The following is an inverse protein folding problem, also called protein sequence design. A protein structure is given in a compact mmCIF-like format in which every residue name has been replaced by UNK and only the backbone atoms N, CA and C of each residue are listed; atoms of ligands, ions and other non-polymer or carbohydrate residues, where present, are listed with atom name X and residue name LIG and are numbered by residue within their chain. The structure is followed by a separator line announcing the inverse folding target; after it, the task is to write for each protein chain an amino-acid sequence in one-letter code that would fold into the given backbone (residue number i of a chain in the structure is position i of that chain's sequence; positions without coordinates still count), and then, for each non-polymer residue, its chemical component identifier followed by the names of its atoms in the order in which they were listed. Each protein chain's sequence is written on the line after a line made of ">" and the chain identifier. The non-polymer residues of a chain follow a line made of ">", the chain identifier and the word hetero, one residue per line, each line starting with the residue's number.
data_IF_818470273180
#
_entry.id   IF_818470273180
#
_cell.length_a   1.000
_cell.length_b   1.000
_cell.length_c   1.000
_cell.angle_alpha   90.00
_cell.angle_beta   90.00
_cell.angle_gamma   90.00
#
_symmetry.space_group_name_H-M   'P 1'
#
loop_
_entity.id
_entity.type
_entity.pdbx_description
1 polymer ?
#
# COMPACT_ATOMS: atom_id res chain seq x y z
N UNK A 1 18.75 6.61 -15.07
CA UNK A 1 17.68 5.84 -14.57
C UNK A 1 16.34 6.36 -14.21
N UNK A 2 15.46 5.78 -14.29
CA UNK A 2 14.01 6.27 -14.36
C UNK A 2 13.44 5.46 -13.02
N UNK A 3 12.83 6.66 -12.64
CA UNK A 3 11.69 6.70 -11.64
C UNK A 3 10.41 6.22 -11.83
N UNK A 4 9.80 5.06 -11.12
CA UNK A 4 8.40 4.44 -11.18
C UNK A 4 7.73 5.07 -10.08
N UNK A 5 6.67 5.92 -10.14
CA UNK A 5 5.44 5.75 -9.29
C UNK A 5 4.68 4.96 -8.86
N UNK A 6 4.90 4.28 -7.46
CA UNK A 6 3.83 3.17 -7.31
C UNK A 6 2.87 3.60 -6.04
N UNK A 7 2.67 5.24 -6.20
CA UNK A 7 1.60 5.99 -5.28
C UNK A 7 0.11 6.01 -6.07
N UNK A 8 -0.88 5.55 -5.17
CA UNK A 8 -2.53 6.37 -5.85
C UNK A 8 -2.53 7.53 -5.26
N UNK A 9 -3.27 8.41 -6.04
CA UNK A 9 -3.32 9.98 -5.93
C UNK A 9 -4.43 9.50 -4.14
N UNK A 10 -3.95 10.40 -3.52
CA UNK A 10 -4.25 11.08 -2.24
C UNK A 10 -5.26 12.04 -2.03
N UNK A 11 -6.52 12.09 -1.58
CA UNK A 11 -7.49 12.95 -1.82
C UNK A 11 -8.68 13.00 -0.94
N UNK A 12 -9.65 13.80 -0.79
CA UNK A 12 -10.82 13.33 -0.24
C UNK A 12 -11.93 12.63 -0.74
N UNK A 13 -11.78 11.89 -1.43
CA UNK A 13 -12.30 10.59 -2.44
C UNK A 13 -11.85 9.42 -2.39
N UNK A 14 -10.87 9.54 -1.43
CA UNK A 14 -9.55 7.83 -1.42
C UNK A 14 -10.46 7.57 -0.45
N UNK A 15 -10.81 6.08 -0.99
CA UNK A 15 -11.67 5.64 0.57
C UNK A 15 -10.85 5.35 1.93
N UNK A 16 -11.29 5.52 2.97
CA UNK A 16 -10.63 5.18 4.26
C UNK A 16 -10.56 3.30 4.09
N UNK A 17 -10.08 2.67 5.01
CA UNK A 17 -10.45 1.72 5.86
C UNK A 17 -11.63 1.30 6.80
N UNK A 18 -12.39 0.24 6.48
CA UNK A 18 -13.61 0.52 7.28
C UNK A 18 -13.60 1.41 8.92
N UNK A 19 -14.06 1.80 9.03
CA UNK A 19 -13.71 2.65 10.70
C UNK A 19 -12.53 3.52 10.74
N UNK A 20 -12.34 3.81 9.93
CA UNK A 20 -10.59 4.69 9.88
C UNK A 20 -11.13 6.13 9.53
N UNK A 21 -10.35 6.82 10.28
CA UNK A 21 -10.64 8.65 9.91
C UNK A 21 -10.47 8.88 7.73
N UNK A 22 -11.15 9.26 7.49
CA UNK A 22 -11.03 9.42 5.81
C UNK A 22 -9.64 10.93 6.46
N UNK A 23 -9.54 11.74 4.69
CA UNK A 23 -8.69 12.43 4.70
C UNK A 23 -9.80 13.79 4.36
N UNK A 24 -9.22 14.49 5.75
CA UNK A 24 -9.98 15.67 5.82
C UNK A 24 -8.97 16.62 5.16
N UNK A 25 -9.61 17.29 4.59
CA UNK A 25 -8.79 18.80 3.56
C UNK A 25 -9.26 20.28 3.98
N UNK A 26 -8.55 20.82 4.21
CA UNK A 26 -9.43 22.60 4.80
C UNK A 26 -7.85 22.91 4.11
N UNK A 27 -8.03 24.47 3.33
CA UNK A 27 -7.80 25.64 2.63
C UNK A 27 -7.98 26.41 3.84
N UNK A 28 -6.38 26.74 4.94
CA UNK A 28 -6.73 27.97 5.87
C UNK A 28 -6.06 29.48 5.00
N UNK A 29 -5.55 29.44 3.88
CA UNK A 29 -5.26 30.02 2.74
C UNK A 29 -5.24 30.10 1.59
N UNK A 30 -5.34 30.97 0.68
CA UNK A 30 -5.48 31.14 -1.00
C UNK A 30 -4.82 31.70 -1.65
N UNK A 31 -4.66 31.66 -3.14
CA UNK A 31 -3.61 32.33 -3.52
C UNK A 31 -4.50 33.81 -4.05
N UNK A 32 -5.44 34.49 -4.17
CA UNK A 32 -6.33 35.12 -4.21
C UNK A 32 -6.01 36.32 -3.15
N UNK A 33 -6.22 36.31 -1.77
CA UNK A 33 -6.12 36.85 -0.76
C UNK A 33 -4.57 37.21 0.06
N UNK A 34 -3.78 36.07 -0.34
CA UNK A 34 -2.83 36.05 0.69
C UNK A 34 -1.26 35.92 -0.27
N UNK A 35 -1.51 35.54 -1.64
CA UNK A 35 -0.26 35.53 -2.27
C UNK A 35 0.29 33.87 -2.54
N UNK A 36 -0.76 32.83 -1.65
CA UNK A 36 -0.01 30.98 -1.60
C UNK A 36 -1.43 30.85 -1.05
N UNK A 37 -1.24 29.63 -1.55
CA UNK A 37 -2.27 28.46 -1.13
C UNK A 37 -1.53 27.49 0.37
N UNK A 38 -2.27 27.27 1.01
CA UNK A 38 -2.01 26.62 2.72
C UNK A 38 -2.91 25.97 2.81
N UNK A 39 -2.96 24.50 2.79
CA UNK A 39 -4.03 23.62 3.42
C UNK A 39 -3.44 23.22 5.00
N UNK A 40 -4.46 22.46 5.38
CA UNK A 40 -4.69 21.68 6.65
C UNK A 40 -4.76 20.10 6.56
N UNK A 41 -4.02 19.17 6.52
CA UNK A 41 -4.63 17.59 6.09
C UNK A 41 -4.46 16.82 7.65
N UNK A 42 -5.64 16.22 8.18
CA UNK A 42 -5.94 15.36 9.00
C UNK A 42 -6.37 13.83 8.30
N UNK A 43 -5.19 12.46 8.38
CA UNK A 43 -6.24 11.76 8.48
C UNK A 43 -4.97 10.39 9.00
N UNK A 44 -5.67 9.34 9.07
CA UNK A 44 -5.63 8.43 9.70
C UNK A 44 -3.93 8.08 9.36
N UNK A 45 -3.02 6.91 9.77
CA UNK A 45 -1.82 6.35 9.16
C UNK A 45 -2.28 5.30 7.88
N UNK A 46 -3.22 4.53 8.19
CA UNK A 46 -3.63 3.76 6.99
C UNK A 46 -4.57 3.93 6.21
N UNK A 47 -4.32 5.08 4.81
CA UNK A 47 -5.16 5.75 4.25
C UNK A 47 -4.68 5.65 2.93
N UNK A 48 -5.37 5.54 1.64
CA UNK A 48 -4.27 5.04 0.52
C UNK A 48 -2.89 4.17 0.25
N UNK A 49 -2.03 4.34 -0.55
CA UNK A 49 -0.22 3.81 0.01
C UNK A 49 0.14 4.14 1.09
N UNK A 50 0.40 3.41 1.82
CA UNK A 50 1.11 3.80 3.25
C UNK A 50 2.00 2.63 3.37
N UNK A 51 2.40 3.08 4.80
CA UNK A 51 3.65 2.10 5.69
C UNK A 51 2.84 1.45 6.64
N UNK A 52 3.41 0.13 7.19
CA UNK A 52 2.83 -0.70 8.26
C UNK A 52 3.97 -0.70 9.26
N UNK A 53 4.15 -0.14 10.45
CA UNK A 53 5.12 -0.13 11.33
C UNK A 53 4.77 -1.43 11.78
N UNK A 54 5.94 -2.12 12.31
CA UNK A 54 5.79 -3.35 13.35
C UNK A 54 4.71 -3.24 14.54
N UNK A 55 4.31 -1.95 14.88
CA UNK A 55 4.19 -1.85 16.28
C UNK A 55 2.54 -1.43 15.86
N UNK A 56 1.99 -1.57 14.68
CA UNK A 56 0.80 -1.59 14.10
C UNK A 56 -0.08 -3.03 14.96
N UNK A 57 0.78 -4.04 14.78
CA UNK A 57 0.18 -5.65 15.24
C UNK A 57 1.31 -6.40 16.19
N UNK A 58 2.40 -6.10 16.26
CA UNK A 58 2.86 -6.29 17.54
C UNK A 58 3.54 -5.09 18.91
N UNK A 59 3.03 -5.04 19.74
CA UNK A 59 3.46 -4.38 20.60
C UNK A 59 4.48 -3.55 21.32
N UNK A 60 5.60 -4.43 21.73
CA UNK A 60 7.24 -4.05 21.51
C UNK A 60 7.82 -3.85 20.37
N UNK A 61 7.11 -3.91 19.08
CA UNK A 61 7.67 -3.63 18.14
C UNK A 61 8.12 -2.37 17.77
N UNK A 62 8.87 -1.79 16.72
CA UNK A 62 9.33 -0.50 15.95
C UNK A 62 8.56 0.29 15.49
N UNK A 63 8.22 1.79 15.74
CA UNK A 63 7.36 2.24 15.41
C UNK A 63 7.99 2.72 13.99
N UNK A 64 7.55 3.50 13.26
CA UNK A 64 8.28 3.73 11.56
C UNK A 64 9.15 4.90 11.53
N UNK A 65 9.48 5.69 12.63
CA UNK A 65 10.62 6.91 13.11
C UNK A 65 11.65 5.99 13.19
N UNK A 66 11.79 4.36 13.97
CA UNK A 66 12.70 3.63 14.16
C UNK A 66 13.11 3.05 13.37
N UNK A 67 12.73 2.95 12.21
CA UNK A 67 13.11 2.16 11.02
C UNK A 67 14.38 2.32 9.88
N UNK A 68 14.99 1.73 10.06
CA UNK A 68 16.37 2.08 9.42
C UNK A 68 16.45 2.86 7.63
N UNK A 69 17.27 3.30 6.97
CA UNK A 69 17.11 3.54 5.90
C UNK A 69 17.22 2.47 5.00
N UNK A 70 18.37 1.36 5.15
CA UNK A 70 18.59 0.19 4.71
C UNK A 70 17.44 -0.68 4.80
N UNK A 71 15.99 -0.74 5.40
CA UNK A 71 15.18 -1.14 5.37
C UNK A 71 13.91 -0.71 4.64
N UNK A 72 14.01 0.89 4.17
CA UNK A 72 12.78 1.38 3.76
C UNK A 72 13.67 1.18 2.23
N UNK A 73 15.06 1.28 1.87
CA UNK A 73 15.39 1.63 0.68
C UNK A 73 16.44 0.14 0.23
N UNK A 74 15.90 -0.82 -0.29
CA UNK A 74 16.53 -2.07 -0.57
C UNK A 74 16.40 -2.45 -2.42
N UNK A 75 17.04 -3.40 -2.65
CA UNK A 75 16.53 -3.99 -3.87
C UNK A 75 15.31 -4.90 -3.89
N UNK A 76 14.51 -4.59 -4.64
CA UNK A 76 12.93 -5.27 -4.82
C UNK A 76 12.76 -6.44 -5.61
N UNK A 77 12.18 -7.53 -5.13
CA UNK A 77 11.98 -8.51 -6.30
C UNK A 77 10.66 -8.29 -6.13
N UNK A 78 10.05 -8.05 -7.72
CA UNK A 78 8.63 -8.17 -8.34
C UNK A 78 8.18 -9.49 -8.62
N UNK A 79 6.86 -9.89 -8.31
CA UNK A 79 5.88 -11.16 -8.55
C UNK A 79 4.82 -11.04 -9.07
N UNK A 80 4.53 -10.92 -10.48
CA UNK A 80 3.30 -11.05 -11.30
C UNK A 80 2.31 -12.08 -10.88
N UNK A 81 1.78 -11.75 -10.41
CA UNK A 81 0.53 -13.33 -9.64
C UNK A 81 -0.75 -12.61 -10.49
N UNK A 82 -1.16 -11.81 -11.59
CA UNK A 82 -2.56 -11.21 -12.09
C UNK A 82 -2.56 -12.19 -12.84
N UNK A 83 -2.49 -13.38 -13.39
CA UNK A 83 -2.63 -14.32 -14.27
C UNK A 83 -3.33 -15.68 -13.32
N UNK A 84 -2.44 -15.72 -12.27
CA UNK A 84 -2.93 -16.76 -10.83
C UNK A 84 -3.91 -16.78 -10.15
N UNK A 85 -4.05 -15.36 -9.67
CA UNK A 85 -5.10 -14.44 -8.50
C UNK A 85 -5.79 -13.81 -8.81
N UNK A 86 -7.10 -14.28 -8.22
CA UNK A 86 -8.10 -13.11 -8.54
C UNK A 86 -9.02 -12.95 -6.82
N UNK A 87 -10.46 -12.69 -7.12
CA UNK A 87 -10.95 -12.49 -5.63
C UNK A 87 -10.44 -13.61 -4.73
N UNK A 88 -10.70 -13.23 -3.80
CA UNK A 88 -10.18 -13.64 -2.41
C UNK A 88 -9.36 -15.34 -2.39
N UNK A 89 -8.62 -15.05 -3.86
CA UNK A 89 -7.32 -16.25 -3.80
C UNK A 89 -6.28 -15.48 -2.92
N UNK A 90 -5.86 -17.20 -2.60
CA UNK A 90 -4.71 -17.77 -1.41
C UNK A 90 -3.15 -17.46 -2.30
N UNK A 91 -2.87 -16.36 -2.27
CA UNK A 91 -1.03 -16.82 -2.46
C UNK A 91 0.07 -17.32 -1.68
N UNK A 92 0.84 -18.09 -2.44
CA UNK A 92 1.18 -19.12 -1.83
C UNK A 92 2.97 -18.74 -2.00
N UNK A 93 3.76 -19.20 -1.12
CA UNK A 93 5.23 -18.66 -1.20
C UNK A 93 5.88 -19.36 -2.52
N UNK A 94 5.59 -20.45 -3.17
CA UNK A 94 5.89 -21.24 -3.97
C UNK A 94 5.33 -20.51 -5.26
N UNK A 95 4.20 -20.00 -5.33
CA UNK A 95 4.20 -19.59 -6.96
C UNK A 95 5.01 -18.14 -7.24
N UNK A 96 5.78 -17.35 -6.12
CA UNK A 96 6.10 -16.82 -5.83
C UNK A 96 7.77 -17.23 -6.24
N UNK A 97 8.14 -18.24 -5.34
CA UNK A 97 9.53 -18.53 -5.81
C UNK A 97 9.47 -19.25 -7.44
N UNK A 98 8.58 -19.82 -8.17
CA UNK A 98 8.64 -20.20 -9.13
C UNK A 98 8.61 -19.31 -10.60
N UNK A 99 8.32 -17.96 -9.80
CA UNK A 99 8.29 -17.05 -11.11
C UNK A 99 9.35 -15.83 -10.90
N UNK A 100 10.20 -16.00 -9.71
CA UNK A 100 11.50 -14.59 -8.94
C UNK A 100 11.96 -15.22 -8.20
N UNK A 101 13.27 -14.97 -8.15
CA UNK A 101 14.43 -14.87 -7.42
C UNK A 101 14.01 -14.35 -6.27
N UNK A 102 13.84 -14.61 -4.94
CA UNK A 102 13.99 -13.61 -4.04
C UNK A 102 14.71 -13.75 -2.65
N UNK A 103 15.86 -12.54 -2.72
CA UNK A 103 16.58 -12.95 -1.55
C UNK A 103 16.07 -12.17 -0.23
N UNK A 104 17.49 -12.35 0.47
CA UNK A 104 17.33 -11.78 2.25
C UNK A 104 17.37 -10.30 2.53
N UNK A 105 16.32 -9.87 3.04
CA UNK A 105 16.30 -8.31 2.67
C UNK A 105 15.54 -7.65 1.33
N UNK A 106 15.50 -8.21 0.52
CA UNK A 106 14.54 -7.44 -0.78
C UNK A 106 13.14 -6.92 -0.16
N UNK A 107 12.51 -6.19 -0.94
CA UNK A 107 11.20 -5.75 -0.97
C UNK A 107 10.78 -6.36 -1.44
N UNK A 108 9.89 -7.54 -1.19
CA UNK A 108 8.99 -8.36 -2.08
C UNK A 108 7.32 -7.01 -2.40
N UNK A 109 7.57 -7.00 -4.00
CA UNK A 109 6.08 -6.79 -4.48
C UNK A 109 5.18 -7.40 -4.93
N UNK A 110 4.59 -7.49 -4.39
CA UNK A 110 3.31 -9.05 -5.11
C UNK A 110 2.27 -7.76 -6.18
N UNK A 111 2.54 -7.86 -7.40
CA UNK A 111 1.54 -7.68 -8.12
C UNK A 111 0.68 -8.41 -8.98
N UNK A 112 -0.73 -8.05 -8.23
CA UNK A 112 -2.16 -8.44 -8.88
C UNK A 112 -2.74 -8.15 -9.48
N UNK A 113 -2.45 -7.01 -10.50
CA UNK A 113 -3.35 -6.52 -10.94
C UNK A 113 -4.74 -5.72 -10.14
N UNK A 114 -4.75 -5.82 -9.09
CA UNK A 114 -6.20 -5.27 -8.06
C UNK A 114 -5.97 -3.54 -8.06
N UNK A 115 -4.77 -2.90 -8.59
CA UNK A 115 -4.71 -1.32 -8.87
C UNK A 115 -5.67 -0.80 -9.82
N UNK A 116 -5.90 -1.99 -10.96
CA UNK A 116 -7.06 -1.49 -11.77
C UNK A 116 -8.47 -0.80 -11.27
N UNK A 117 -8.63 -1.86 -9.95
CA UNK A 117 -10.01 -1.41 -9.57
C UNK A 117 -9.88 -0.27 -8.46
N UNK A 118 -8.83 0.47 -8.33
CA UNK A 118 -8.72 1.06 -7.56
C UNK A 118 -10.11 2.75 -7.37
N UNK A 119 -10.60 3.71 -6.79
CA UNK A 119 -10.84 4.25 -7.03
C UNK A 119 -10.68 5.31 -7.66
N UNK A 120 -9.35 5.51 -8.13
CA UNK A 120 -8.78 6.49 -9.12
C UNK A 120 -8.89 6.12 -10.56
N UNK A 121 -9.20 4.83 -10.67
CA UNK A 121 -9.37 4.12 -12.27
C UNK A 121 -10.39 4.03 -13.25
N UNK A 122 -10.72 4.21 -13.81
CA UNK A 122 -11.88 3.79 -15.00
C UNK A 122 -13.11 2.21 -14.51
N UNK A 123 -12.09 1.61 -14.10
CA UNK A 123 -12.75 0.15 -13.61
C UNK A 123 -12.85 0.24 -11.74
N UNK A 124 -12.94 1.55 -11.71
CA UNK A 124 -13.21 1.41 -10.25
C UNK A 124 -14.14 0.39 -9.90
N UNK A 125 -13.70 0.08 -8.82
CA UNK A 125 -14.81 -1.23 -7.81
C UNK A 125 -14.21 -1.37 -6.42
N UNK A 126 -15.01 -0.56 -6.01
CA UNK A 126 -14.25 -0.15 -4.40
C UNK A 126 -14.47 -1.40 -3.43
N UNK A 127 -15.66 -2.28 -3.63
CA UNK A 127 -15.96 -3.44 -3.20
C UNK A 127 -14.71 -4.64 -3.70
N UNK A 128 -14.74 -4.44 -4.93
CA UNK A 128 -13.63 -5.65 -5.49
C UNK A 128 -12.28 -5.01 -4.59
N UNK A 129 -11.84 -4.26 -4.92
CA UNK A 129 -10.58 -3.48 -4.44
C UNK A 129 -10.17 -3.38 -2.93
N UNK A 130 -11.32 -3.12 -1.98
CA UNK A 130 -11.18 -3.41 -0.50
C UNK A 130 -11.23 -4.36 0.00
N UNK A 131 -12.08 -4.90 -0.50
CA UNK A 131 -12.89 -6.44 0.29
C UNK A 131 -12.50 -8.28 -0.41
N UNK A 132 -12.21 -8.09 -2.08
CA UNK A 132 -11.94 -9.28 -2.45
C UNK A 132 -10.61 -8.94 -2.80
N UNK A 133 -10.18 -8.66 -2.51
CA UNK A 133 -8.33 -8.93 -3.09
C UNK A 133 -7.68 -10.04 -2.37
N UNK A 134 -6.88 -10.65 -3.20
CA UNK A 134 -6.06 -11.80 -2.64
C UNK A 134 -5.16 -11.63 -1.85
N UNK A 135 -5.11 -12.33 -1.04
CA UNK A 135 -4.26 -12.41 0.22
C UNK A 135 -3.18 -13.57 0.75
N UNK A 136 -2.35 -13.34 1.34
CA UNK A 136 -1.32 -14.68 1.70
C UNK A 136 -2.31 -15.25 2.55
N UNK A 137 -1.86 -16.44 3.17
CA UNK A 137 -2.19 -17.35 4.46
C UNK A 137 -0.68 -17.24 5.32
N UNK A 138 -0.88 -18.65 6.38
CA UNK A 138 0.03 -18.15 7.31
C UNK A 138 1.20 -18.69 6.93
N UNK A 139 1.29 -19.73 6.09
CA UNK A 139 1.86 -19.97 5.17
C UNK A 139 3.23 -19.43 4.75
N UNK A 140 2.58 -18.38 3.93
CA UNK A 140 3.29 -17.25 3.40
C UNK A 140 3.90 -16.44 4.26
N UNK A 141 3.36 -16.24 5.47
CA UNK A 141 3.72 -15.41 6.62
C UNK A 141 4.93 -16.22 7.32
N UNK A 142 4.90 -17.57 7.04
CA UNK A 142 6.39 -18.12 7.97
C UNK A 142 7.51 -18.38 6.90
N UNK A 143 6.99 -18.33 5.88
CA UNK A 143 8.00 -18.24 4.77
C UNK A 143 8.76 -16.44 4.85
N UNK A 144 7.85 -15.56 4.74
CA UNK A 144 8.35 -14.60 4.35
C UNK A 144 9.08 -13.81 5.83
N UNK A 145 9.75 -14.41 6.75
CA UNK A 145 9.99 -13.96 7.68
C UNK A 145 11.88 -13.62 7.57
#
# INVERSE_FOLDING_TARGET
>A
MKFIDLTIPLGVATPPWPTYEPLQLKYFKRLAPNGANGQVVTHSNHLGTHLDGEIHFHTPGKDIASLEMDFLVHEAAVVDLSDVCGDYDVYTSKMVEERVEVREGDILIIHTGYHHFGWDMPTANEIRYMVMHPGPDREFAEWAK
#
